data_IF_719733150672
#
_entry.id   IF_719733150672
#
_cell.length_a   1.000
_cell.length_b   1.000
_cell.length_c   1.000
_cell.angle_alpha   90.00
_cell.angle_beta   90.00
_cell.angle_gamma   90.00
#
_symmetry.space_group_name_H-M   'P 1'
#
loop_
_entity.id
_entity.type
_entity.pdbx_description
1 polymer ?
#
# COMPACT_ATOMS: atom_id res chain seq x y z
N UNK A 1 18.71 -11.07 7.27
CA UNK A 1 18.07 -11.61 5.76
C UNK A 1 19.16 -11.60 4.96
N UNK A 2 20.10 -12.73 4.22
CA UNK A 2 20.89 -12.40 3.35
C UNK A 2 20.25 -12.55 2.07
N UNK A 3 20.64 -11.18 1.67
CA UNK A 3 20.51 -10.88 0.52
C UNK A 3 21.28 -11.92 -0.64
N UNK A 4 20.55 -12.44 -1.35
CA UNK A 4 20.70 -13.58 -2.36
C UNK A 4 21.69 -13.05 -3.55
N UNK A 5 23.37 -12.88 -3.61
CA UNK A 5 23.87 -12.37 -5.03
C UNK A 5 23.37 -13.09 -6.20
N UNK A 6 23.10 -12.74 -7.15
CA UNK A 6 23.00 -13.37 -8.25
C UNK A 6 23.89 -12.76 -9.32
N UNK A 7 24.66 -14.13 -9.74
CA UNK A 7 25.84 -13.69 -11.19
C UNK A 7 25.11 -14.01 -12.14
N UNK A 8 25.52 -13.63 -13.44
CA UNK A 8 25.34 -13.96 -14.82
C UNK A 8 26.49 -15.10 -15.43
N UNK A 9 25.95 -15.69 -15.98
CA UNK A 9 26.49 -16.77 -17.00
C UNK A 9 26.86 -15.97 -18.43
N UNK A 10 27.95 -16.78 -18.65
CA UNK A 10 28.44 -16.38 -19.80
C UNK A 10 27.50 -16.20 -21.16
N UNK A 11 26.26 -16.70 -21.16
CA UNK A 11 25.44 -16.07 -22.09
C UNK A 11 24.07 -15.15 -21.55
N UNK A 12 24.40 -14.29 -20.35
CA UNK A 12 23.53 -13.45 -19.98
C UNK A 12 22.95 -13.65 -18.88
N UNK A 13 22.71 -15.00 -18.64
CA UNK A 13 21.14 -15.71 -17.94
C UNK A 13 21.79 -15.48 -16.35
N UNK A 14 20.92 -15.18 -15.54
CA UNK A 14 21.10 -14.52 -14.36
C UNK A 14 20.88 -15.96 -13.57
N UNK A 15 21.79 -16.46 -12.38
CA UNK A 15 21.73 -17.44 -11.32
C UNK A 15 22.35 -17.33 -10.02
N UNK A 16 22.36 -18.48 -9.61
CA UNK A 16 22.40 -18.09 -8.21
C UNK A 16 23.72 -19.14 -7.92
N UNK A 17 24.81 -18.22 -7.36
CA UNK A 17 26.29 -19.24 -7.58
C UNK A 17 26.21 -20.39 -6.80
N UNK A 18 27.13 -21.54 -6.70
CA UNK A 18 27.10 -22.25 -5.86
C UNK A 18 27.69 -21.54 -4.44
N UNK A 19 26.94 -22.75 -3.18
CA UNK A 19 27.21 -21.78 -1.75
C UNK A 19 27.65 -23.08 -0.84
N UNK A 20 28.77 -22.90 0.25
CA UNK A 20 29.59 -23.94 0.49
C UNK A 20 28.26 -23.64 2.18
N UNK A 21 28.01 -25.41 2.34
CA UNK A 21 27.11 -25.74 3.49
C UNK A 21 28.30 -25.89 4.64
N UNK A 22 27.71 -25.87 6.09
CA UNK A 22 28.90 -25.68 6.87
C UNK A 22 29.40 -27.10 7.54
N UNK A 23 29.28 -28.01 6.86
CA UNK A 23 29.43 -29.62 7.03
C UNK A 23 30.77 -29.21 5.33
N UNK A 24 30.96 -28.47 4.46
CA UNK A 24 32.54 -28.40 3.62
C UNK A 24 31.65 -28.84 2.28
N UNK A 25 30.50 -29.45 2.33
CA UNK A 25 29.69 -29.71 1.06
C UNK A 25 29.48 -28.45 0.06
N UNK A 26 29.41 -28.50 -1.09
CA UNK A 26 28.92 -27.69 -2.07
C UNK A 26 27.28 -27.72 -2.26
N UNK A 27 27.17 -26.70 -2.43
CA UNK A 27 25.60 -26.70 -3.33
C UNK A 27 25.64 -26.25 -4.28
N UNK A 28 25.14 -27.21 -5.56
CA UNK A 28 25.16 -27.25 -7.02
C UNK A 28 24.41 -25.35 -7.34
N UNK A 29 25.06 -24.78 -7.76
CA UNK A 29 25.02 -23.63 -8.65
C UNK A 29 23.05 -23.73 -8.91
N UNK A 30 22.48 -22.65 -9.32
CA UNK A 30 20.92 -22.87 -10.19
C UNK A 30 20.35 -21.36 -11.19
N UNK A 31 20.29 -22.27 -12.17
CA UNK A 31 19.97 -20.91 -12.93
C UNK A 31 18.58 -20.55 -12.52
N UNK A 32 18.18 -19.09 -13.09
CA UNK A 32 16.66 -18.37 -12.81
C UNK A 32 16.15 -17.94 -14.30
N UNK A 33 14.76 -18.33 -14.40
CA UNK A 33 14.39 -17.65 -15.80
C UNK A 33 14.57 -16.54 -15.89
N UNK A 34 14.80 -15.90 -17.15
CA UNK A 34 14.70 -15.24 -18.21
C UNK A 34 13.19 -14.19 -17.60
N UNK A 35 13.11 -12.63 -16.90
CA UNK A 35 12.11 -12.16 -15.90
C UNK A 35 10.85 -12.92 -15.24
N UNK A 36 11.94 -14.07 -14.65
CA UNK A 36 11.17 -14.66 -13.38
C UNK A 36 12.28 -13.48 -12.16
N UNK A 37 11.14 -13.16 -11.21
CA UNK A 37 11.88 -12.29 -9.96
C UNK A 37 11.07 -13.34 -8.95
N UNK A 38 12.37 -13.76 -7.65
CA UNK A 38 11.44 -14.55 -6.38
C UNK A 38 10.36 -13.30 -5.50
N UNK A 39 9.85 -13.87 -5.02
CA UNK A 39 8.92 -13.26 -4.19
C UNK A 39 9.62 -12.83 -3.15
N UNK A 40 10.77 -13.36 -2.67
CA UNK A 40 10.98 -12.24 -1.76
C UNK A 40 11.70 -11.24 -1.91
N UNK A 41 12.07 -11.29 -3.50
CA UNK A 41 12.48 -9.68 -4.01
C UNK A 41 11.32 -9.17 -4.63
N UNK A 42 10.30 -9.13 -4.62
CA UNK A 42 9.29 -9.15 -5.07
C UNK A 42 8.33 -7.39 -3.81
N UNK A 43 8.89 -6.23 -4.24
CA UNK A 43 8.28 -5.73 -3.27
C UNK A 43 7.32 -5.55 -2.28
N UNK A 44 6.86 -5.64 -1.35
CA UNK A 44 5.20 -6.22 -0.97
C UNK A 44 4.60 -4.53 -0.61
N UNK A 45 3.74 -4.59 -1.37
CA UNK A 45 2.56 -3.40 -1.58
C UNK A 45 2.38 -2.77 -0.01
N UNK A 46 3.00 -1.50 -0.71
CA UNK A 46 2.73 -0.50 0.68
C UNK A 46 1.35 0.90 -0.06
N UNK A 47 0.47 0.85 0.61
CA UNK A 47 -0.64 1.77 0.28
C UNK A 47 -0.15 3.39 0.03
N UNK A 48 -0.53 4.32 -0.66
CA UNK A 48 0.21 5.35 -0.89
C UNK A 48 0.25 6.61 0.43
N UNK A 49 -0.63 6.05 1.35
CA UNK A 49 -0.84 6.82 2.68
C UNK A 49 -0.03 6.35 3.56
N UNK A 50 0.45 5.08 4.01
CA UNK A 50 1.43 4.67 4.66
C UNK A 50 2.79 5.45 4.12
N UNK A 51 3.06 5.70 2.76
CA UNK A 51 4.46 6.21 2.01
C UNK A 51 4.26 7.50 2.62
N UNK A 52 3.22 8.08 2.46
CA UNK A 52 3.10 9.55 2.66
C UNK A 52 3.40 9.82 4.24
N UNK A 53 2.87 9.21 5.38
CA UNK A 53 3.29 8.93 6.69
C UNK A 53 4.44 8.85 7.11
N UNK A 54 4.82 7.75 6.81
CA UNK A 54 6.30 7.81 6.57
C UNK A 54 7.20 8.38 6.06
N UNK A 55 6.98 9.11 5.15
CA UNK A 55 7.56 10.26 4.87
C UNK A 55 7.72 11.21 5.75
N UNK A 56 6.42 11.88 6.24
CA UNK A 56 6.05 13.11 7.02
C UNK A 56 7.10 12.77 8.60
N UNK A 57 7.06 11.13 8.95
CA UNK A 57 7.55 11.42 10.17
C UNK A 57 9.68 11.58 10.02
N UNK A 58 9.80 11.34 8.54
CA UNK A 58 11.49 11.52 8.48
C UNK A 58 11.70 13.06 8.97
N UNK A 59 10.85 13.83 9.13
CA UNK A 59 10.85 15.15 9.48
C UNK A 59 11.61 16.14 8.70
N UNK A 60 11.57 15.27 7.37
CA UNK A 60 12.58 16.39 6.31
C UNK A 60 11.26 17.26 5.59
N UNK A 61 11.21 18.54 5.21
CA UNK A 61 9.84 19.34 4.24
C UNK A 61 9.54 18.50 3.14
N UNK A 62 8.12 18.87 2.76
CA UNK A 62 7.73 18.23 1.16
C UNK A 62 9.14 18.68 -0.03
N UNK A 63 8.93 17.72 -1.06
CA UNK A 63 10.15 17.24 -2.16
C UNK A 63 11.47 17.00 -1.87
N UNK A 64 12.07 17.31 -0.28
CA UNK A 64 13.30 16.57 0.05
C UNK A 64 13.09 15.48 0.82
N UNK A 65 13.30 14.26 0.08
CA UNK A 65 13.83 12.55 -0.24
C UNK A 65 14.59 12.15 0.59
N UNK A 66 14.80 11.41 1.43
CA UNK A 66 15.67 11.15 2.37
C UNK A 66 16.94 10.24 1.63
N UNK A 67 16.86 9.68 0.30
CA UNK A 67 17.60 10.08 -0.86
C UNK A 67 18.59 10.99 -1.38
N UNK A 68 17.58 12.71 -1.32
CA UNK A 68 18.48 13.20 -2.05
C UNK A 68 19.15 13.81 -0.54
N UNK A 69 19.27 14.03 0.49
CA UNK A 69 19.57 14.44 1.77
C UNK A 69 21.11 12.87 1.86
N UNK A 70 21.24 11.73 2.07
CA UNK A 70 21.75 10.87 1.85
C UNK A 70 22.93 11.34 0.97
N UNK A 71 22.17 11.62 -0.76
CA UNK A 71 23.51 11.48 -1.70
C UNK A 71 24.30 13.07 -1.09
N UNK A 72 23.69 14.31 -0.55
CA UNK A 72 24.15 15.49 -0.10
C UNK A 72 25.15 15.18 0.43
N UNK A 73 25.19 14.09 1.69
CA UNK A 73 25.77 13.77 2.58
C UNK A 73 26.86 13.28 2.28
N UNK A 74 26.61 12.73 1.23
CA UNK A 74 28.16 11.51 0.40
C UNK A 74 28.68 12.73 0.25
N UNK A 75 28.45 13.81 -0.95
CA UNK A 75 29.08 14.66 -1.29
C UNK A 75 29.82 15.63 -0.17
N UNK A 76 29.88 15.76 0.88
CA UNK A 76 30.46 16.32 1.78
C UNK A 76 31.71 15.57 2.37
N UNK A 77 31.79 14.46 1.80
CA UNK A 77 33.27 13.67 2.15
C UNK A 77 34.29 13.99 1.30
N UNK A 78 34.72 14.47 0.93
CA UNK A 78 35.69 15.25 -0.27
C UNK A 78 35.65 16.75 0.12
N UNK A 79 36.49 17.76 1.15
CA UNK A 79 36.24 19.10 1.22
C UNK A 79 36.70 19.86 2.30
N UNK A 80 37.82 20.04 2.48
CA UNK A 80 39.02 20.01 3.75
C UNK A 80 38.50 20.85 4.65
N UNK A 81 38.79 21.07 5.70
CA UNK A 81 38.70 22.21 6.83
C UNK A 81 38.28 23.75 5.86
N UNK A 82 37.04 24.18 5.95
CA UNK A 82 37.26 25.40 5.98
C UNK A 82 37.12 25.93 7.42
N UNK A 83 38.28 26.62 7.91
CA UNK A 83 38.71 27.45 8.92
C UNK A 83 38.39 29.08 8.70
N UNK A 84 36.64 29.03 9.37
CA UNK A 84 36.10 30.46 9.13
C UNK A 84 36.27 31.74 9.43
N UNK A 85 37.23 31.65 10.44
CA UNK A 85 38.30 32.89 10.44
C UNK A 85 39.65 32.46 11.72
N UNK A 86 41.42 32.67 11.28
CA UNK A 86 41.77 32.72 12.80
C UNK A 86 41.84 33.56 13.25
N UNK A 87 41.92 32.98 14.86
CA UNK A 87 42.26 33.89 15.80
C UNK A 87 41.00 34.66 16.46
N UNK A 88 39.82 33.45 16.58
CA UNK A 88 38.57 34.55 17.45
C UNK A 88 38.23 33.32 18.27
N UNK A 89 38.64 33.16 19.58
CA UNK A 89 38.15 32.15 21.11
C UNK A 89 37.45 32.78 21.23
N UNK A 90 35.88 32.90 21.33
CA UNK A 90 35.18 33.00 22.33
C UNK A 90 34.25 32.25 23.04
N UNK A 91 35.12 31.98 24.27
CA UNK A 91 34.41 31.53 25.27
C UNK A 91 33.04 31.74 25.68
N UNK A 92 31.56 31.50 25.47
CA UNK A 92 30.61 32.00 26.34
C UNK A 92 30.58 30.61 27.09
N UNK A 93 30.59 30.94 28.18
CA UNK A 93 29.60 30.42 29.26
C UNK A 93 28.52 30.52 29.85
N UNK A 94 27.51 29.40 29.99
CA UNK A 94 26.24 29.56 30.54
C UNK A 94 25.75 29.97 31.24
N UNK A 95 24.45 30.74 30.24
CA UNK A 95 23.38 31.04 31.71
C UNK A 95 22.31 30.13 31.50
N UNK A 96 21.55 29.32 32.86
CA UNK A 96 20.04 28.90 32.65
C UNK A 96 18.84 29.82 32.57
N UNK A 97 18.54 29.42 32.02
CA UNK A 97 16.84 29.77 32.64
C UNK A 97 15.71 28.33 32.69
N UNK A 98 15.16 28.28 33.37
CA UNK A 98 13.98 26.99 33.85
C UNK A 98 12.98 27.58 33.65
N UNK A 99 12.13 26.70 33.17
CA UNK A 99 10.18 26.54 33.30
C UNK A 99 9.37 25.67 32.58
N UNK A 100 9.60 24.17 32.98
CA UNK A 100 7.72 23.94 33.57
C UNK A 100 7.20 24.33 32.75
N UNK A 101 6.07 23.10 31.89
CA UNK A 101 5.50 22.12 32.61
C UNK A 101 4.41 21.53 31.69
N UNK A 102 3.83 19.78 31.38
CA UNK A 102 2.84 19.28 31.00
C UNK A 102 2.69 18.20 30.45
N UNK A 103 3.12 16.95 31.01
CA UNK A 103 3.09 15.75 30.62
C UNK A 103 2.27 14.82 31.44
N UNK A 104 1.46 15.21 32.13
CA UNK A 104 1.02 14.19 33.11
C UNK A 104 -0.72 13.94 33.09
N UNK A 105 -1.43 14.09 32.16
CA UNK A 105 -2.38 14.18 31.88
C UNK A 105 -2.85 12.96 30.46
N UNK A 106 -2.17 12.31 30.12
CA UNK A 106 -2.43 11.89 28.46
C UNK A 106 -2.29 10.00 29.03
N UNK A 107 -1.23 10.22 29.93
CA UNK A 107 -0.96 8.45 30.08
C UNK A 107 -2.26 7.87 31.00
N UNK A 108 -2.70 8.17 31.22
CA UNK A 108 -3.78 7.93 32.44
C UNK A 108 -4.92 6.80 31.58
N UNK A 109 -5.37 8.09 30.19
CA UNK A 109 -6.78 7.39 29.45
C UNK A 109 -6.32 6.48 28.57
N UNK A 110 -4.81 5.58 28.57
CA UNK A 110 -4.60 4.81 27.58
C UNK A 110 -4.43 3.31 28.17
N UNK A 111 -4.60 3.41 29.86
CA UNK A 111 -4.61 1.67 30.43
C UNK A 111 -5.94 1.36 30.45
N UNK A 112 -7.06 2.12 30.03
CA UNK A 112 -8.62 1.34 30.43
C UNK A 112 -8.91 0.52 29.02
N UNK A 113 -8.22 0.09 28.12
CA UNK A 113 -8.97 -0.26 26.74
C UNK A 113 -8.13 -1.34 26.95
N UNK A 114 -9.00 -2.67 27.27
CA UNK A 114 -8.73 -4.37 27.41
C UNK A 114 -9.07 -4.65 25.54
N UNK A 115 -7.81 -5.33 25.38
CA UNK A 115 -8.10 -5.79 23.97
C UNK A 115 -8.44 -7.27 23.87
N UNK A 116 -9.33 -7.29 23.51
CA UNK A 116 -10.45 -8.95 23.34
C UNK A 116 -9.54 -8.95 22.07
N UNK A 117 -9.08 -9.96 21.92
CA UNK A 117 -8.46 -10.81 20.99
C UNK A 117 -9.32 -11.19 19.71
N UNK A 118 -9.13 -10.76 18.65
CA UNK A 118 -9.89 -11.64 17.69
C UNK A 118 -9.52 -13.12 17.03
N UNK A 119 -10.43 -13.93 17.03
CA UNK A 119 -9.52 -15.30 16.57
C UNK A 119 -9.47 -15.07 14.67
N UNK A 120 -8.45 -15.47 14.29
CA UNK A 120 -8.06 -14.92 12.99
C UNK A 120 -8.36 -16.25 11.85
N UNK A 121 -9.63 -16.32 11.68
CA UNK A 121 -9.88 -17.99 10.54
C UNK A 121 -9.01 -17.33 9.08
N UNK A 122 -7.72 -18.26 9.29
CA UNK A 122 -7.31 -17.99 7.91
C UNK A 122 -8.36 -17.55 6.42
N UNK A 123 -8.18 -17.45 5.49
CA UNK A 123 -8.94 -16.87 3.84
C UNK A 123 -7.81 -18.11 3.03
N UNK A 124 -8.30 -19.14 2.40
CA UNK A 124 -8.03 -20.10 1.60
C UNK A 124 -8.27 -19.30 0.40
N UNK A 125 -7.86 -19.67 -0.56
CA UNK A 125 -8.03 -19.16 -1.49
C UNK A 125 -9.34 -20.30 -2.25
N UNK A 126 -10.81 -19.78 -2.10
CA UNK A 126 -11.85 -20.81 -2.74
C UNK A 126 -12.70 -19.89 -3.91
N UNK A 127 -12.48 -20.98 -5.15
CA UNK A 127 -13.47 -20.99 -6.23
C UNK A 127 -14.45 -20.20 -5.84
N UNK A 128 -15.40 -19.68 -7.26
CA UNK A 128 -16.58 -19.30 -7.38
C UNK A 128 -17.14 -20.34 -6.78
N UNK A 129 -18.55 -19.38 -5.87
CA UNK A 129 -19.59 -20.58 -5.95
C UNK A 129 -20.45 -19.18 -4.66
N UNK A 130 -21.65 -18.85 -5.67
CA UNK A 130 -22.67 -17.96 -4.62
C UNK A 130 -22.83 -18.61 -3.35
N UNK A 131 -22.76 -17.72 -2.56
CA UNK A 131 -23.09 -17.45 -0.51
C UNK A 131 -25.01 -16.65 -1.02
N UNK A 132 -25.66 -16.96 -1.14
CA UNK A 132 -27.13 -16.34 -0.96
C UNK A 132 -27.67 -16.03 0.73
N UNK A 133 -26.53 -15.44 1.10
CA UNK A 133 -26.86 -15.14 2.69
C UNK A 133 -26.40 -13.56 2.62
N UNK A 134 -26.50 -12.59 1.59
CA UNK A 134 -26.85 -11.04 1.82
C UNK A 134 -28.02 -11.11 2.80
N UNK A 135 -28.39 -10.37 3.74
CA UNK A 135 -29.60 -10.09 3.88
C UNK A 135 -30.68 -9.13 3.12
N UNK A 136 -32.09 -9.72 2.96
CA UNK A 136 -32.75 -9.40 1.49
C UNK A 136 -32.89 -7.74 1.42
N UNK A 137 -32.67 -6.89 2.70
CA UNK A 137 -32.77 -5.64 2.76
C UNK A 137 -31.16 -4.90 2.43
N UNK A 138 -30.25 -5.53 2.27
CA UNK A 138 -29.09 -5.49 1.84
C UNK A 138 -28.88 -5.76 0.07
N UNK A 139 -29.71 -6.63 -0.32
CA UNK A 139 -29.32 -7.03 -1.73
C UNK A 139 -30.90 -6.02 -2.33
N UNK A 140 -31.67 -5.71 -1.84
CA UNK A 140 -32.42 -4.38 -2.25
C UNK A 140 -31.81 -3.40 -2.33
N UNK A 141 -31.26 -2.95 -1.28
CA UNK A 141 -30.17 -1.50 -1.90
C UNK A 141 -29.63 -1.49 -2.86
N UNK A 142 -28.62 -2.93 -2.80
CA UNK A 142 -27.82 -3.01 -4.08
C UNK A 142 -28.61 -3.41 -5.07
N UNK A 143 -29.56 -3.77 -5.24
CA UNK A 143 -30.24 -3.50 -6.74
C UNK A 143 -31.03 -2.06 -7.55
N UNK A 144 -31.11 -1.42 -6.17
CA UNK A 144 -31.57 -0.27 -6.46
C UNK A 144 -30.38 1.01 -6.86
N UNK A 145 -29.27 0.74 -6.56
CA UNK A 145 -28.45 1.33 -6.94
C UNK A 145 -27.75 0.96 -8.25
N UNK A 146 -28.20 -0.64 -8.38
CA UNK A 146 -27.78 -0.79 -10.11
C UNK A 146 -28.94 0.11 -10.63
N UNK A 147 -29.87 0.18 -10.69
CA UNK A 147 -30.91 0.78 -11.16
C UNK A 147 -30.72 2.12 -11.90
N UNK A 148 -29.95 3.02 -10.51
CA UNK A 148 -29.80 4.20 -10.66
C UNK A 148 -28.31 4.54 -11.87
N UNK A 149 -27.43 3.43 -11.68
CA UNK A 149 -26.34 3.39 -12.47
C UNK A 149 -27.23 3.43 -13.78
N UNK A 150 -27.44 2.56 -14.26
CA UNK A 150 -28.07 1.99 -15.64
C UNK A 150 -29.28 3.59 -15.82
N UNK A 151 -29.84 3.99 -15.24
CA UNK A 151 -30.68 5.28 -15.24
C UNK A 151 -29.74 5.97 -15.80
N UNK A 152 -28.60 6.38 -15.26
CA UNK A 152 -27.95 7.56 -15.68
C UNK A 152 -26.71 7.31 -16.77
N UNK A 153 -26.52 6.11 -16.90
CA UNK A 153 -26.29 5.80 -18.48
C UNK A 153 -27.10 6.14 -19.32
N UNK A 154 -28.11 5.30 -19.78
CA UNK A 154 -29.48 5.69 -20.32
C UNK A 154 -29.41 7.48 -20.52
N UNK A 155 -29.69 7.94 -19.70
CA UNK A 155 -29.61 9.99 -19.66
C UNK A 155 -28.20 10.12 -20.04
N UNK A 156 -26.75 9.40 -20.28
CA UNK A 156 -26.01 10.09 -20.77
C UNK A 156 -25.95 10.05 -22.24
N UNK A 157 -26.44 8.54 -22.30
CA UNK A 157 -26.42 8.42 -23.85
C UNK A 157 -27.86 9.14 -24.90
N UNK A 158 -29.18 9.59 -23.70
CA UNK A 158 -30.10 10.54 -24.67
C UNK A 158 -29.70 12.14 -24.46
N UNK A 159 -28.69 12.29 -23.87
CA UNK A 159 -28.06 13.82 -23.83
C UNK A 159 -27.07 13.36 -24.94
N UNK A 160 -26.58 12.55 -25.27
CA UNK A 160 -25.60 13.02 -26.46
C UNK A 160 -24.25 13.04 -26.02
N UNK A 161 -24.12 13.24 -24.81
CA UNK A 161 -22.63 13.32 -24.06
C UNK A 161 -21.76 11.78 -24.58
N UNK A 162 -22.75 10.28 -24.68
CA UNK A 162 -22.31 9.47 -24.83
C UNK A 162 -22.76 8.52 -26.26
N UNK A 163 -22.28 8.94 -27.52
CA UNK A 163 -22.63 8.78 -28.92
C UNK A 163 -22.50 7.12 -29.26
N UNK A 164 -21.28 6.55 -28.50
CA UNK A 164 -21.50 4.87 -28.98
C UNK A 164 -21.18 4.47 -27.32
N UNK A 165 -22.46 3.67 -27.29
CA UNK A 165 -22.66 2.83 -26.01
C UNK A 165 -21.45 1.94 -25.98
N UNK A 166 -20.48 1.37 -24.86
CA UNK A 166 -19.34 0.33 -25.16
C UNK A 166 -20.38 -0.63 -24.59
N UNK A 167 -19.82 -2.22 -24.87
CA UNK A 167 -20.46 -3.22 -25.16
C UNK A 167 -20.97 -3.86 -24.03
N UNK A 168 -20.52 -3.16 -23.04
CA UNK A 168 -20.40 -3.74 -21.81
C UNK A 168 -21.59 -2.58 -20.88
N UNK A 169 -21.86 -1.95 -21.60
CA UNK A 169 -22.58 -0.72 -21.26
C UNK A 169 -23.96 -1.12 -21.77
N UNK A 170 -24.12 -1.84 -22.81
CA UNK A 170 -25.49 -2.67 -23.80
C UNK A 170 -25.83 -3.28 -22.77
N UNK A 171 -25.23 -4.70 -22.47
CA UNK A 171 -25.51 -5.26 -21.66
C UNK A 171 -25.59 -4.95 -20.16
N UNK A 172 -25.32 -3.72 -19.40
CA UNK A 172 -26.20 -2.96 -18.27
C UNK A 172 -27.80 -2.80 -18.91
N UNK A 173 -27.34 -2.39 -19.80
CA UNK A 173 -29.16 -1.54 -20.48
C UNK A 173 -29.69 -2.48 -19.94
N UNK A 174 -29.70 -4.05 -21.41
CA UNK A 174 -30.55 -4.91 -21.05
C UNK A 174 -30.97 -5.59 -20.12
N UNK A 175 -30.11 -5.73 -19.07
CA UNK A 175 -30.34 -6.08 -17.37
C UNK A 175 -31.33 -5.41 -16.71
N UNK A 176 -31.82 -3.81 -17.45
CA UNK A 176 -32.13 -3.39 -16.66
C UNK A 176 -33.57 -3.61 -16.31
N UNK A 177 -34.52 -4.78 -16.79
CA UNK A 177 -35.71 -4.95 -16.41
C UNK A 177 -35.58 -6.01 -15.53
N UNK A 178 -34.62 -6.63 -16.03
CA UNK A 178 -34.31 -8.23 -14.71
C UNK A 178 -34.20 -7.13 -13.17
N UNK A 179 -33.27 -6.06 -13.08
CA UNK A 179 -33.55 -5.88 -12.04
C UNK A 179 -34.59 -5.65 -11.25
N UNK A 180 -35.44 -4.48 -12.32
CA UNK A 180 -36.59 -4.48 -12.16
C UNK A 180 -37.59 -5.12 -11.43
N UNK A 181 -37.99 -6.46 -11.86
CA UNK A 181 -38.59 -7.52 -11.52
C UNK A 181 -37.67 -7.81 -10.39
N UNK A 182 -36.65 -8.27 -10.34
CA UNK A 182 -35.74 -8.52 -8.95
C UNK A 182 -36.00 -7.48 -7.84
N UNK A 183 -36.19 -6.44 -8.02
CA UNK A 183 -36.68 -5.42 -6.95
C UNK A 183 -37.86 -5.44 -6.34
N UNK A 184 -38.69 -5.83 -7.24
CA UNK A 184 -40.81 -5.83 -7.11
C UNK A 184 -40.66 -7.40 -6.10
N UNK A 185 -39.72 -8.39 -6.79
CA UNK A 185 -39.95 -9.70 -6.15
C UNK A 185 -39.12 -9.19 -4.65
N UNK A 186 -38.42 -8.82 -4.54
CA UNK A 186 -37.66 -8.60 -3.12
C UNK A 186 -38.55 -7.52 -2.32
N UNK A 187 -39.61 -6.37 -2.80
CA UNK A 187 -40.27 -5.84 -2.15
C UNK A 187 -41.18 -6.47 -1.50
N UNK A 188 -41.87 -7.61 -2.12
CA UNK A 188 -43.27 -8.38 -2.24
C UNK A 188 -42.40 -9.08 -1.04
N UNK A 189 -41.34 -9.51 -0.99
CA UNK A 189 -41.11 -11.09 0.03
C UNK A 189 -39.88 -9.48 1.55
N UNK A 190 -40.31 -8.93 1.10
CA UNK A 190 -39.92 -8.21 2.48
C UNK A 190 -41.28 -7.42 3.39
N UNK A 191 -42.43 -7.40 2.67
CA UNK A 191 -43.68 -7.03 3.80
C UNK A 191 -44.02 -8.67 4.01
#
# INVERSE_FOLDING_TARGET
>A
MATTAYEHDADGCKFIPASQRPDGTWRKPRRIREGYVPQEEVPLYESKGKQFKARQNTGLPVGLTPEIVAQAQKKKGQGGTIQPIPGMIINVEKKKKKKKSGVEEAADKLSKCEIIEPTFSTPTPSSNNSTPSSDPAKRLKNLRKKLREIEMLEEKIKSGMLKTPDKDQKEKLSKKNDIVIEIEKLEIASD
#
